data_IF_659023525079
#
_entry.id   IF_659023525079
#
_cell.length_a   1.000
_cell.length_b   1.000
_cell.length_c   1.000
_cell.angle_alpha   90.00
_cell.angle_beta   90.00
_cell.angle_gamma   90.00
#
_symmetry.space_group_name_H-M   'P 1'
#
loop_
_entity.id
_entity.type
_entity.pdbx_description
1 polymer ?
2 non-polymer ?
3 non-polymer ?
4 water ?
#
# COMPACT_ATOMS: atom_id res chain seq x y z
N UNK A 1 -9.05 -2.72 -10.97
CA UNK A 1 -7.95 -1.76 -10.63
C UNK A 1 -6.63 -2.43 -10.27
N UNK A 2 -5.57 -1.63 -10.13
CA UNK A 2 -4.24 -2.22 -9.97
C UNK A 2 -3.83 -2.41 -8.50
N UNK A 3 -4.57 -1.76 -7.60
CA UNK A 3 -4.50 -1.99 -6.14
C UNK A 3 -5.87 -2.46 -5.62
N UNK A 4 -5.86 -3.04 -4.45
CA UNK A 4 -7.12 -3.56 -3.90
C UNK A 4 -6.98 -3.54 -2.38
N UNK A 5 -7.96 -2.96 -1.67
CA UNK A 5 -7.90 -2.95 -0.22
C UNK A 5 -8.10 -4.35 0.36
N UNK A 6 -7.36 -4.67 1.41
CA UNK A 6 -7.54 -5.90 2.13
C UNK A 6 -8.95 -6.04 2.70
N UNK A 7 -9.54 -4.97 3.15
CA UNK A 7 -10.96 -4.98 3.68
C UNK A 7 -11.81 -3.86 3.11
N UNK A 8 -12.53 -4.12 1.99
CA UNK A 8 -13.33 -3.16 1.32
C UNK A 8 -14.42 -2.47 2.17
N UNK A 9 -15.04 -3.18 3.06
CA UNK A 9 -16.12 -2.59 3.91
C UNK A 9 -15.57 -1.44 4.76
N UNK A 10 -14.32 -1.67 5.20
CA UNK A 10 -13.62 -0.71 6.06
C UNK A 10 -12.96 0.42 5.28
N UNK A 11 -13.30 0.50 3.98
CA UNK A 11 -12.96 1.62 3.17
C UNK A 11 -13.50 2.96 3.74
N UNK A 12 -14.73 2.89 4.32
CA UNK A 12 -15.42 3.95 4.99
C UNK A 12 -14.76 4.29 6.32
N UNK A 13 -14.34 5.52 6.48
CA UNK A 13 -13.91 6.03 7.80
C UNK A 13 -14.97 5.85 8.86
N UNK A 14 -16.24 6.16 8.57
CA UNK A 14 -17.29 5.95 9.58
C UNK A 14 -17.42 4.51 10.00
N UNK A 15 -17.25 3.58 9.07
CA UNK A 15 -17.28 2.14 9.42
C UNK A 15 -16.11 1.81 10.31
N UNK A 16 -14.96 2.42 10.01
CA UNK A 16 -13.79 2.16 10.87
C UNK A 16 -14.04 2.73 12.25
N UNK A 17 -14.58 3.91 12.34
CA UNK A 17 -14.87 4.51 13.63
C UNK A 17 -15.79 3.64 14.47
N UNK A 18 -16.86 3.14 13.87
CA UNK A 18 -17.79 2.30 14.62
C UNK A 18 -17.14 1.06 15.23
N UNK A 19 -16.05 0.53 14.60
CA UNK A 19 -15.39 -0.68 15.02
C UNK A 19 -14.82 -0.54 16.43
N UNK A 20 -14.68 0.70 16.92
CA UNK A 20 -14.08 0.97 18.22
C UNK A 20 -15.08 0.97 19.39
N UNK A 21 -16.27 0.45 19.17
CA UNK A 21 -17.30 0.39 20.24
C UNK A 21 -16.76 -0.14 21.56
N UNK A 22 -15.99 -1.20 21.45
CA UNK A 22 -15.47 -1.94 22.61
C UNK A 22 -13.95 -1.84 22.70
N UNK A 23 -13.36 -0.77 22.16
CA UNK A 23 -11.96 -0.43 22.34
C UNK A 23 -11.63 -0.36 23.85
N UNK A 24 -10.54 -1.00 24.30
CA UNK A 24 -10.25 -1.10 25.73
C UNK A 24 -10.12 0.22 26.43
N UNK A 25 -10.46 0.24 27.71
CA UNK A 25 -10.32 1.51 28.43
C UNK A 25 -8.84 1.90 28.70
N UNK A 26 -7.92 0.97 28.58
CA UNK A 26 -6.52 1.27 28.75
C UNK A 26 -5.83 1.77 27.50
N UNK A 27 -6.55 1.69 26.38
CA UNK A 27 -5.91 2.03 25.16
C UNK A 27 -6.01 3.53 24.89
N UNK A 28 -4.87 4.17 24.90
CA UNK A 28 -4.85 5.59 24.95
C UNK A 28 -5.14 6.31 23.66
N UNK A 29 -4.83 5.73 22.50
CA UNK A 29 -5.11 6.41 21.26
C UNK A 29 -6.61 6.51 21.04
N UNK A 30 -7.03 7.59 20.42
CA UNK A 30 -8.48 7.77 20.18
C UNK A 30 -8.94 7.03 18.93
N UNK A 31 -10.16 6.51 18.96
CA UNK A 31 -10.74 5.95 17.76
C UNK A 31 -10.72 6.97 16.58
N UNK A 32 -10.95 8.25 16.89
CA UNK A 32 -10.81 9.27 15.82
C UNK A 32 -9.47 9.28 15.14
N UNK A 33 -8.41 9.32 15.90
CA UNK A 33 -7.06 9.29 15.31
C UNK A 33 -6.82 8.02 14.52
N UNK A 34 -7.13 6.89 15.12
CA UNK A 34 -6.86 5.60 14.48
C UNK A 34 -7.66 5.42 13.16
N UNK A 35 -8.94 5.74 13.18
CA UNK A 35 -9.78 5.59 12.01
C UNK A 35 -9.28 6.47 10.84
N UNK A 36 -8.84 7.67 11.20
CA UNK A 36 -8.35 8.65 10.23
C UNK A 36 -7.11 8.12 9.51
N UNK A 37 -6.29 7.33 10.24
CA UNK A 37 -5.09 6.71 9.69
C UNK A 37 -5.37 5.38 8.95
N UNK A 38 -6.62 5.07 8.65
CA UNK A 38 -7.02 3.89 7.90
C UNK A 38 -7.25 2.62 8.72
N UNK A 39 -7.18 2.75 10.04
CA UNK A 39 -7.19 1.64 10.95
C UNK A 39 -8.53 1.39 11.60
N UNK A 40 -8.85 0.11 11.74
CA UNK A 40 -10.06 -0.30 12.46
C UNK A 40 -9.71 -1.36 13.51
N UNK A 41 -10.60 -1.55 14.47
CA UNK A 41 -10.33 -2.43 15.59
C UNK A 41 -10.66 -3.86 15.27
N UNK A 42 -9.71 -4.72 15.59
CA UNK A 42 -9.83 -6.17 15.28
C UNK A 42 -10.66 -6.90 16.34
N UNK A 43 -10.91 -6.26 17.48
CA UNK A 43 -11.64 -6.89 18.55
C UNK A 43 -10.76 -7.60 19.57
N UNK A 44 -9.46 -7.60 19.34
CA UNK A 44 -8.48 -8.26 20.18
C UNK A 44 -7.52 -7.26 20.77
N UNK A 45 -7.47 -7.17 22.11
CA UNK A 45 -6.45 -6.37 22.77
C UNK A 45 -6.53 -4.90 22.33
N UNK A 46 -5.42 -4.28 22.07
CA UNK A 46 -5.38 -2.94 21.43
C UNK A 46 -4.92 -3.04 19.96
N UNK A 47 -5.25 -4.15 19.29
CA UNK A 47 -4.79 -4.45 17.90
C UNK A 47 -5.80 -3.89 16.91
N UNK A 48 -5.26 -3.04 16.02
CA UNK A 48 -6.01 -2.50 14.92
C UNK A 48 -5.42 -3.03 13.62
N UNK A 49 -6.12 -2.78 12.53
CA UNK A 49 -5.66 -3.23 11.20
C UNK A 49 -6.04 -2.19 10.16
N UNK A 50 -5.18 -2.03 9.16
CA UNK A 50 -5.44 -1.14 8.03
C UNK A 50 -6.35 -1.82 6.99
N UNK A 51 -7.39 -1.09 6.59
CA UNK A 51 -8.29 -1.57 5.53
C UNK A 51 -7.57 -1.77 4.20
N UNK A 52 -6.53 -1.01 3.98
CA UNK A 52 -5.86 -0.93 2.68
C UNK A 52 -4.79 -2.01 2.56
N UNK A 53 -3.74 -1.91 3.37
CA UNK A 53 -2.67 -2.87 3.29
C UNK A 53 -2.86 -4.16 4.10
N UNK A 54 -3.78 -4.14 5.05
CA UNK A 54 -4.00 -5.23 5.99
C UNK A 54 -3.00 -5.39 7.09
N UNK A 55 -2.08 -4.48 7.21
CA UNK A 55 -1.12 -4.47 8.29
C UNK A 55 -1.77 -4.25 9.63
N UNK A 56 -1.21 -4.89 10.67
CA UNK A 56 -1.72 -4.77 12.01
C UNK A 56 -0.76 -4.00 12.87
N UNK A 57 -1.33 -3.40 13.95
CA UNK A 57 -0.56 -2.61 14.84
C UNK A 57 -1.15 -2.84 16.21
N UNK A 58 -0.31 -3.09 17.21
CA UNK A 58 -0.82 -3.28 18.58
C UNK A 58 0.31 -2.88 19.56
N UNK A 59 0.03 -2.99 20.86
CA UNK A 59 0.97 -2.63 21.90
C UNK A 59 1.48 -1.24 21.75
N UNK A 60 0.50 -0.35 21.70
CA UNK A 60 0.74 1.06 21.51
C UNK A 60 1.44 1.62 22.76
N UNK A 61 2.41 2.49 22.55
CA UNK A 61 3.20 3.15 23.59
C UNK A 61 2.90 4.62 23.65
N UNK A 62 3.11 5.24 24.83
CA UNK A 62 2.87 6.65 24.92
C UNK A 62 3.80 7.41 23.95
N UNK A 63 3.27 8.43 23.30
CA UNK A 63 3.98 9.14 22.27
C UNK A 63 3.72 8.62 20.89
N UNK A 64 3.16 7.41 20.77
CA UNK A 64 2.84 6.87 19.43
C UNK A 64 1.81 7.77 18.74
N UNK A 65 2.00 7.97 17.45
CA UNK A 65 0.98 8.56 16.59
C UNK A 65 0.51 7.45 15.60
N UNK A 66 -0.80 7.39 15.32
CA UNK A 66 -1.33 6.38 14.38
C UNK A 66 -0.66 6.41 13.02
N UNK A 67 -0.57 7.59 12.42
CA UNK A 67 -0.05 7.71 11.06
C UNK A 67 1.41 7.31 11.05
N UNK A 68 2.15 7.85 12.01
CA UNK A 68 3.59 7.62 12.08
C UNK A 68 3.94 6.10 12.29
N UNK A 69 3.22 5.38 13.14
CA UNK A 69 3.38 3.96 13.32
C UNK A 69 2.93 3.14 12.07
N UNK A 70 1.84 3.58 11.46
CA UNK A 70 1.38 2.93 10.20
C UNK A 70 2.46 3.03 9.13
N UNK A 71 3.00 4.22 8.95
CA UNK A 71 4.05 4.45 7.94
C UNK A 71 5.35 3.72 8.30
N UNK A 72 5.70 3.62 9.59
CA UNK A 72 6.93 2.96 9.97
C UNK A 72 6.92 1.47 9.67
N UNK A 73 5.82 0.81 10.01
CA UNK A 73 5.73 -0.60 9.80
C UNK A 73 5.34 -0.97 8.38
N UNK A 74 4.57 -0.12 7.72
CA UNK A 74 3.95 -0.47 6.45
C UNK A 74 4.11 0.69 5.45
N UNK A 75 5.34 1.00 5.08
CA UNK A 75 5.57 2.21 4.30
C UNK A 75 5.09 2.13 2.86
N UNK A 76 4.85 0.92 2.36
CA UNK A 76 4.39 0.80 1.00
C UNK A 76 2.91 0.64 0.89
N UNK A 77 2.18 0.91 1.99
CA UNK A 77 0.73 0.85 1.97
C UNK A 77 0.18 1.96 1.05
N UNK A 78 -0.77 1.63 0.17
CA UNK A 78 -1.30 2.66 -0.75
C UNK A 78 -2.06 3.80 0.00
N UNK A 79 -2.60 3.49 1.17
CA UNK A 79 -3.25 4.53 1.97
C UNK A 79 -2.21 5.49 2.55
N UNK A 80 -1.12 4.93 3.05
CA UNK A 80 0.04 5.74 3.45
C UNK A 80 0.60 6.63 2.38
N UNK A 81 0.74 6.07 1.18
CA UNK A 81 1.41 6.70 0.05
C UNK A 81 0.45 7.62 -0.74
N UNK A 82 -0.83 7.58 -0.40
CA UNK A 82 -1.90 8.34 -1.05
C UNK A 82 -2.18 9.60 -0.21
N UNK B 9 20.14 -2.38 -5.93
CA UNK B 9 19.97 -3.58 -6.83
C UNK B 9 18.95 -3.25 -7.92
N UNK B 10 17.75 -2.84 -7.51
CA UNK B 10 16.70 -2.47 -8.44
C UNK B 10 16.67 -0.98 -8.74
N UNK B 11 17.73 -0.23 -8.35
CA UNK B 11 17.92 1.19 -8.72
C UNK B 11 18.09 1.44 -10.21
N UNK B 12 18.77 0.47 -10.83
CA UNK B 12 19.04 0.42 -12.26
C UNK B 12 17.80 0.04 -13.05
N UNK B 13 17.49 0.81 -14.08
CA UNK B 13 16.46 0.42 -14.99
C UNK B 13 16.76 -0.91 -15.67
N UNK B 14 18.06 -1.21 -15.90
CA UNK B 14 18.51 -2.48 -16.50
C UNK B 14 18.25 -3.67 -15.60
N UNK B 15 18.46 -3.51 -14.29
CA UNK B 15 18.28 -4.63 -13.40
C UNK B 15 16.76 -4.94 -13.26
N UNK B 16 15.97 -3.90 -13.31
CA UNK B 16 14.48 -4.01 -13.23
C UNK B 16 13.97 -4.68 -14.53
N UNK B 17 14.55 -4.35 -15.68
CA UNK B 17 14.14 -5.09 -16.91
C UNK B 17 14.46 -6.54 -16.80
N UNK B 18 15.66 -6.85 -16.33
CA UNK B 18 16.05 -8.24 -16.07
C UNK B 18 15.11 -9.03 -15.20
N UNK B 19 14.44 -8.36 -14.27
CA UNK B 19 13.50 -9.06 -13.41
C UNK B 19 12.33 -9.75 -14.12
N UNK B 20 12.08 -9.35 -15.35
CA UNK B 20 10.90 -9.73 -16.09
C UNK B 20 11.13 -11.05 -16.83
N UNK B 21 12.12 -11.82 -16.37
CA UNK B 21 12.15 -13.24 -16.67
C UNK B 21 10.85 -13.90 -16.24
N UNK B 22 10.28 -14.63 -17.14
CA UNK B 22 9.06 -15.36 -16.86
C UNK B 22 7.81 -14.45 -16.72
N UNK B 23 7.92 -13.19 -17.16
CA UNK B 23 6.75 -12.30 -17.27
C UNK B 23 5.76 -12.99 -18.23
N UNK B 24 4.48 -13.14 -17.84
CA UNK B 24 3.52 -13.91 -18.64
C UNK B 24 3.18 -13.26 -19.94
N UNK B 25 2.96 -14.13 -20.93
CA UNK B 25 2.77 -13.66 -22.29
C UNK B 25 1.45 -12.94 -22.39
N UNK B 26 0.49 -13.28 -21.52
CA UNK B 26 -0.83 -12.63 -21.58
C UNK B 26 -0.80 -11.18 -21.12
N UNK B 27 0.19 -10.81 -20.31
CA UNK B 27 0.12 -9.53 -19.62
C UNK B 27 0.02 -8.31 -20.54
N UNK B 28 -0.77 -7.33 -20.06
CA UNK B 28 -1.24 -6.23 -20.89
C UNK B 28 -0.31 -5.00 -21.00
N UNK B 29 0.83 -5.04 -20.31
CA UNK B 29 1.93 -4.08 -20.48
C UNK B 29 3.21 -4.80 -20.57
N UNK B 30 4.22 -4.14 -21.17
CA UNK B 30 5.53 -4.66 -21.34
C UNK B 30 6.60 -4.40 -20.24
N UNK B 31 7.61 -5.28 -20.10
CA UNK B 31 8.73 -5.08 -19.18
C UNK B 31 9.37 -3.69 -19.33
N UNK B 32 9.54 -3.18 -20.56
CA UNK B 32 10.07 -1.80 -20.75
C UNK B 32 9.22 -0.69 -20.19
N UNK B 33 7.92 -0.69 -20.45
CA UNK B 33 7.11 0.36 -19.98
C UNK B 33 7.18 0.32 -18.42
N UNK B 34 7.13 -0.91 -17.89
CA UNK B 34 7.09 -1.09 -16.42
C UNK B 34 8.41 -0.72 -15.76
N UNK B 35 9.55 -1.17 -16.30
CA UNK B 35 10.88 -0.93 -15.69
C UNK B 35 11.17 0.57 -15.76
N UNK B 36 10.66 1.22 -16.82
CA UNK B 36 10.81 2.67 -17.00
C UNK B 36 10.04 3.48 -15.97
N UNK B 37 8.93 2.94 -15.46
CA UNK B 37 8.19 3.61 -14.48
C UNK B 37 8.61 3.18 -13.06
N UNK B 38 9.75 2.56 -12.90
CA UNK B 38 10.34 2.21 -11.54
C UNK B 38 9.97 0.85 -11.06
N UNK B 39 9.33 0.04 -11.91
CA UNK B 39 8.66 -1.21 -11.43
C UNK B 39 9.42 -2.43 -11.82
N UNK B 40 9.44 -3.43 -10.97
CA UNK B 40 10.03 -4.66 -11.26
C UNK B 40 9.13 -5.83 -10.95
N UNK B 41 9.43 -6.99 -11.54
CA UNK B 41 8.54 -8.14 -11.42
C UNK B 41 8.76 -8.87 -10.11
N UNK B 42 7.69 -9.23 -9.40
CA UNK B 42 7.82 -9.92 -8.10
C UNK B 42 7.93 -11.40 -8.28
N UNK B 43 7.64 -11.87 -9.51
CA UNK B 43 7.74 -13.26 -9.84
C UNK B 43 6.46 -14.02 -9.87
N UNK B 44 5.36 -13.39 -9.50
CA UNK B 44 4.05 -14.01 -9.51
C UNK B 44 3.02 -13.21 -10.31
N UNK B 45 2.21 -13.93 -11.08
CA UNK B 45 1.16 -13.31 -11.87
C UNK B 45 1.74 -12.23 -12.72
N UNK B 46 1.01 -11.10 -12.74
CA UNK B 46 1.51 -9.87 -13.43
C UNK B 46 1.84 -8.77 -12.44
N UNK B 47 2.19 -9.18 -11.23
CA UNK B 47 2.46 -8.22 -10.15
C UNK B 47 3.88 -7.63 -10.20
N UNK B 48 3.93 -6.31 -10.05
CA UNK B 48 5.16 -5.59 -10.02
C UNK B 48 5.21 -4.70 -8.78
N UNK B 49 6.41 -4.25 -8.46
CA UNK B 49 6.70 -3.48 -7.29
C UNK B 49 7.66 -2.34 -7.64
N UNK B 50 7.50 -1.20 -6.97
CA UNK B 50 8.36 0.00 -7.18
C UNK B 50 9.60 -0.08 -6.35
N UNK B 51 10.73 0.20 -6.97
CA UNK B 51 12.03 0.10 -6.32
C UNK B 51 12.17 1.21 -5.28
N UNK B 52 11.42 2.30 -5.45
CA UNK B 52 11.52 3.47 -4.54
C UNK B 52 10.53 3.47 -3.38
N UNK B 53 9.27 3.32 -3.70
CA UNK B 53 8.22 3.29 -2.68
C UNK B 53 7.81 1.92 -2.20
N UNK B 54 8.11 0.87 -2.95
CA UNK B 54 7.69 -0.43 -2.58
C UNK B 54 6.28 -0.80 -2.92
N UNK B 55 5.52 0.13 -3.48
CA UNK B 55 4.18 -0.11 -3.82
C UNK B 55 4.00 -1.18 -4.91
N UNK B 56 3.00 -1.99 -4.74
CA UNK B 56 2.66 -3.13 -5.61
C UNK B 56 1.45 -2.86 -6.46
N UNK B 57 1.56 -3.26 -7.72
CA UNK B 57 0.48 -3.13 -8.72
C UNK B 57 0.34 -4.45 -9.46
N UNK B 58 -0.91 -4.79 -9.76
CA UNK B 58 -1.19 -6.05 -10.43
C UNK B 58 -2.52 -5.94 -11.15
N UNK B 59 -2.89 -6.99 -11.88
CA UNK B 59 -4.19 -7.03 -12.56
C UNK B 59 -4.30 -5.91 -13.54
N UNK B 60 -3.23 -5.75 -14.34
CA UNK B 60 -3.13 -4.76 -15.40
C UNK B 60 -4.19 -5.06 -16.48
N UNK B 61 -4.89 -4.02 -16.91
CA UNK B 61 -5.92 -4.16 -17.96
C UNK B 61 -5.50 -3.49 -19.21
N UNK B 62 -6.11 -3.93 -20.32
CA UNK B 62 -5.80 -3.27 -21.57
C UNK B 62 -5.99 -1.75 -21.50
N UNK B 63 -5.04 -1.00 -22.05
CA UNK B 63 -5.08 0.43 -22.09
C UNK B 63 -4.39 1.07 -20.88
N UNK B 64 -4.22 0.33 -19.79
CA UNK B 64 -3.45 0.87 -18.62
C UNK B 64 -2.03 1.30 -19.00
N UNK B 65 -1.49 2.37 -18.35
CA UNK B 65 -0.16 2.83 -18.58
C UNK B 65 0.60 2.69 -17.21
N UNK B 66 1.86 2.28 -17.25
CA UNK B 66 2.64 2.00 -15.98
C UNK B 66 2.72 3.31 -15.16
N UNK B 67 3.14 4.42 -15.82
CA UNK B 67 3.29 5.67 -15.10
C UNK B 67 2.02 6.20 -14.48
N UNK B 68 0.90 6.14 -15.20
CA UNK B 68 -0.31 6.61 -14.73
C UNK B 68 -0.81 5.87 -13.48
N UNK B 69 -0.72 4.53 -13.48
CA UNK B 69 -1.13 3.76 -12.38
C UNK B 69 -0.19 4.02 -11.16
N UNK B 70 1.10 4.09 -11.43
CA UNK B 70 2.08 4.29 -10.38
C UNK B 70 1.75 5.63 -9.64
N UNK B 71 1.61 6.71 -10.40
CA UNK B 71 1.30 8.01 -9.84
C UNK B 71 -0.11 8.11 -9.22
N UNK B 72 -1.09 7.45 -9.84
CA UNK B 72 -2.40 7.44 -9.27
C UNK B 72 -2.51 6.86 -7.86
N UNK B 73 -1.88 5.72 -7.69
CA UNK B 73 -1.98 5.00 -6.43
C UNK B 73 -0.91 5.31 -5.37
N UNK B 74 0.25 5.81 -5.78
CA UNK B 74 1.35 6.03 -4.89
C UNK B 74 1.88 7.44 -5.17
N UNK B 75 1.00 8.44 -5.03
CA UNK B 75 1.45 9.80 -5.38
C UNK B 75 2.56 10.35 -4.56
N UNK B 76 2.73 9.86 -3.34
CA UNK B 76 3.84 10.32 -2.50
C UNK B 76 5.14 9.57 -2.66
N UNK B 77 5.22 8.64 -3.62
CA UNK B 77 6.47 8.02 -3.97
C UNK B 77 7.48 9.05 -4.46
N UNK B 78 8.69 8.98 -3.93
CA UNK B 78 9.71 10.00 -4.25
C UNK B 78 10.04 9.95 -5.73
N UNK B 79 10.07 8.74 -6.32
CA UNK B 79 10.28 8.61 -7.75
C UNK B 79 9.16 9.25 -8.56
N UNK B 80 7.92 9.09 -8.15
CA UNK B 80 6.76 9.68 -8.80
C UNK B 80 6.91 11.19 -8.69
N UNK B 81 7.29 11.67 -7.53
CA UNK B 81 7.30 13.14 -7.29
C UNK B 81 8.39 13.75 -8.16
N UNK B 82 9.49 13.07 -8.38
CA UNK B 82 10.56 13.52 -9.27
C UNK B 82 10.17 13.56 -10.73
N UNK B 83 9.51 12.49 -11.17
CA UNK B 83 8.94 12.38 -12.52
C UNK B 83 7.95 13.51 -12.82
N UNK B 84 7.11 13.89 -11.86
CA UNK B 84 6.19 15.01 -12.04
C UNK B 84 6.88 16.36 -12.01
X LIG C 1 -2.00 0.40 5.51
X LIG D 1 5.39 -5.65 10.56
X LIG D 1 4.95 -5.37 11.91
X LIG D 1 4.01 -6.21 12.39
X LIG D 1 3.83 -7.51 11.90
X LIG D 1 2.84 -8.33 12.43
X LIG D 1 2.00 -7.84 13.44
X LIG D 1 1.01 -8.65 13.97
X LIG D 1 0.12 -8.20 14.97
X LIG D 1 0.31 -6.92 15.39
X LIG D 1 1.33 -6.09 14.93
X LIG D 1 2.21 -6.52 13.92
X LIG D 1 3.20 -5.69 13.42
X LIG D 1 3.41 -4.37 13.85
X LIG D 1 4.11 -4.27 15.21
X LIG D 1 3.59 -3.45 16.15
X LIG D 1 2.53 -2.80 15.93
X LIG D 1 4.32 -3.24 17.38
X LIG D 1 4.25 -4.39 18.31
X LIG D 1 3.85 -2.03 18.02
X LIG D 1 4.33 -0.81 17.83
X LIG D 1 5.25 -0.48 17.06
X LIG D 1 3.55 0.26 18.55
X LIG D 1 2.25 0.54 17.67
X LIG D 1 4.35 1.48 18.60
X LIG D 1 5.54 1.40 19.54
X LIG D 1 5.24 -4.99 15.46
X LIG D 1 6.27 -5.03 14.49
X LIG D 1 7.45 -5.76 14.75
X LIG D 1 7.62 -6.44 15.96
X LIG D 1 6.63 -6.39 16.92
X LIG D 1 5.42 -5.68 16.63
X LIG D 1 4.58 -5.67 17.67
X LIG D 1 4.11 -6.75 18.32
X LIG D 1 3.42 -6.58 19.32
X LIG D 1 4.17 -8.06 17.84
X LIG D 1 4.33 -9.10 18.76
X LIG D 1 4.33 -10.42 18.31
X LIG D 1 4.14 -10.70 16.97
X LIG D 1 4.14 -11.97 16.55
X LIG D 1 3.97 -9.66 16.06
X LIG D 1 3.98 -8.37 16.50
X LIG E 1 6.96 4.23 -6.35
#
# INVERSE_FOLDING_TARGET
>A
GTIYPRNPAMYSEEARLKSFQNWPDYAHLTPRELASAGLYYTGIGDQVQCFACGGKLKNWEPGDRAWSEHRRHFPNCFFVLGRNLN
>B
GTIYPRNPAMYSEEARLKSFQNWPDYAHLTPRELASAGLYYTGIGDQVQCFACGGKLKNWEPGDRAWSEHRRHFPNCFFVLGRNLN
>C hetero
1 ZN ZN
>D hetero
1 1RH C28 O27 C26 C25 C24 C23 C37 C38 C39 C40 C22 C21 C20 N11 C9 O10 C7 C15 N6 C5 O8 C3 C4 N2 C1 C12 C16 C18 C17 C19 C13 N14 C29 O30 C31 C32 C33 C34 N41 C35 C36
>E hetero
1 ZN ZN
#
